data_IF_836228607230
#
_entry.id   IF_836228607230
#
_cell.length_a   1.000
_cell.length_b   1.000
_cell.length_c   1.000
_cell.angle_alpha   90.00
_cell.angle_beta   90.00
_cell.angle_gamma   90.00
#
_symmetry.space_group_name_H-M   'P 1'
#
loop_
_entity.id
_entity.type
_entity.pdbx_description
1 polymer ?
2 branched ?
3 branched ?
4 non-polymer ?
5 non-polymer ?
6 water ?
#
# COMPACT_ATOMS: atom_id res chain seq x y z
N UNK A 2 4.96 -3.60 14.73
CA UNK A 2 4.82 -2.31 13.97
C UNK A 2 5.58 -2.25 12.59
N UNK A 3 5.21 -1.27 11.77
CA UNK A 3 5.70 -1.08 10.39
C UNK A 3 5.94 0.43 10.14
N UNK A 4 7.07 0.88 9.61
CA UNK A 4 7.90 0.24 8.59
C UNK A 4 6.86 -0.21 7.53
N UNK A 5 6.66 -1.45 7.11
CA UNK A 5 7.57 -2.50 6.89
C UNK A 5 7.20 -3.16 5.56
N UNK A 6 5.98 -3.11 4.96
CA UNK A 6 4.76 -2.23 5.07
C UNK A 6 4.47 -0.82 4.55
N UNK A 7 5.24 0.19 4.91
CA UNK A 7 5.30 1.44 4.18
C UNK A 7 6.41 1.48 3.06
N UNK A 8 6.02 2.01 1.92
CA UNK A 8 6.93 2.42 0.87
C UNK A 8 8.07 3.29 1.43
N UNK A 9 9.32 2.93 1.14
CA UNK A 9 10.45 3.72 1.64
C UNK A 9 11.12 4.38 0.46
N UNK A 10 11.92 5.36 0.77
CA UNK A 10 12.51 6.15 -0.32
C UNK A 10 13.89 6.56 0.03
N UNK A 11 14.79 6.45 -0.94
CA UNK A 11 16.21 6.91 -0.72
C UNK A 11 16.50 8.05 -1.64
N UNK A 12 16.82 9.16 -1.02
CA UNK A 12 17.27 10.35 -1.69
C UNK A 12 18.73 10.12 -2.04
N UNK A 13 18.95 9.76 -3.31
CA UNK A 13 20.22 9.19 -3.77
C UNK A 13 21.02 10.19 -4.57
N UNK A 14 22.30 10.28 -4.27
CA UNK A 14 23.16 11.22 -4.90
C UNK A 14 24.30 10.40 -5.64
N UNK A 15 24.56 10.74 -6.91
CA UNK A 15 25.55 10.04 -7.76
C UNK A 15 26.65 11.01 -8.18
N UNK A 16 27.89 10.55 -8.06
CA UNK A 16 29.13 11.21 -8.61
C UNK A 16 29.65 10.31 -9.71
N UNK A 17 29.93 10.91 -10.85
CA UNK A 17 30.67 10.28 -11.90
C UNK A 17 32.10 10.91 -11.88
N UNK A 18 33.09 10.06 -11.57
CA UNK A 18 34.46 10.56 -11.39
C UNK A 18 35.12 10.91 -12.76
N UNK A 19 36.25 11.59 -12.70
CA UNK A 19 36.93 12.11 -13.92
C UNK A 19 37.45 10.97 -14.85
N UNK A 20 37.90 9.85 -14.32
CA UNK A 20 38.24 8.67 -15.15
C UNK A 20 37.08 8.15 -15.95
N UNK A 21 35.92 8.10 -15.34
CA UNK A 21 34.77 7.70 -16.07
C UNK A 21 34.39 8.75 -17.16
N UNK A 22 34.41 10.04 -16.85
CA UNK A 22 34.14 11.07 -17.82
C UNK A 22 35.06 10.92 -19.04
N UNK A 23 36.38 10.69 -18.81
CA UNK A 23 37.37 10.42 -19.90
C UNK A 23 37.03 9.17 -20.67
N UNK A 24 36.75 8.08 -19.96
CA UNK A 24 36.34 6.81 -20.61
C UNK A 24 35.08 6.98 -21.50
N UNK A 25 34.18 7.91 -21.13
CA UNK A 25 33.02 8.27 -21.93
C UNK A 25 33.32 9.35 -22.93
N UNK A 26 34.58 9.53 -23.28
CA UNK A 26 34.87 10.47 -24.35
C UNK A 26 34.32 11.87 -24.09
N UNK A 27 34.35 12.27 -22.82
CA UNK A 27 33.86 13.61 -22.46
C UNK A 27 32.39 13.86 -22.83
N UNK A 28 31.59 12.82 -23.00
CA UNK A 28 30.22 12.94 -23.53
C UNK A 28 29.22 12.99 -22.35
N UNK A 29 28.90 14.17 -21.83
CA UNK A 29 27.97 14.29 -20.71
C UNK A 29 26.64 13.72 -21.03
N UNK A 30 26.07 14.10 -22.19
CA UNK A 30 24.79 13.51 -22.48
C UNK A 30 24.75 11.97 -22.39
N UNK A 31 25.81 11.31 -22.80
CA UNK A 31 25.84 9.83 -22.88
C UNK A 31 26.05 9.33 -21.48
N UNK A 32 26.83 10.09 -20.70
CA UNK A 32 26.98 9.72 -19.30
C UNK A 32 25.65 9.77 -18.52
N UNK A 33 24.92 10.88 -18.71
CA UNK A 33 23.64 11.06 -18.00
C UNK A 33 22.60 10.02 -18.38
N UNK A 34 22.38 9.79 -19.67
CA UNK A 34 21.41 8.80 -20.08
C UNK A 34 21.81 7.42 -19.52
N UNK A 35 23.11 7.08 -19.44
CA UNK A 35 23.52 5.78 -18.91
C UNK A 35 23.03 5.73 -17.42
N UNK A 36 23.28 6.80 -16.66
CA UNK A 36 22.99 6.73 -15.18
C UNK A 36 21.49 6.71 -14.98
N UNK A 37 20.79 7.50 -15.78
CA UNK A 37 19.31 7.39 -15.72
C UNK A 37 18.81 5.98 -15.93
N UNK A 38 19.35 5.28 -16.93
CA UNK A 38 18.83 3.93 -17.30
C UNK A 38 19.24 2.92 -16.22
N UNK A 39 20.36 3.16 -15.56
CA UNK A 39 20.79 2.26 -14.54
C UNK A 39 19.95 2.44 -13.35
N UNK A 40 19.64 3.71 -12.97
CA UNK A 40 18.83 3.95 -11.80
C UNK A 40 17.46 3.34 -11.98
N UNK A 41 16.91 3.35 -13.18
CA UNK A 41 15.57 2.79 -13.36
C UNK A 41 15.59 1.28 -13.19
N UNK A 42 16.68 0.67 -13.63
CA UNK A 42 16.92 -0.79 -13.51
C UNK A 42 17.15 -1.16 -12.04
N UNK A 43 17.92 -0.36 -11.30
CA UNK A 43 17.98 -0.55 -9.84
C UNK A 43 16.57 -0.49 -9.12
N UNK A 44 15.72 0.50 -9.47
CA UNK A 44 14.38 0.59 -8.92
C UNK A 44 13.47 -0.64 -9.24
N UNK A 45 13.59 -1.18 -10.46
CA UNK A 45 12.93 -2.40 -10.83
C UNK A 45 13.37 -3.55 -9.95
N UNK A 46 14.64 -3.71 -9.61
CA UNK A 46 15.08 -4.81 -8.68
C UNK A 46 14.67 -4.53 -7.24
N UNK A 47 14.64 -3.27 -6.83
CA UNK A 47 14.23 -2.97 -5.47
C UNK A 47 12.69 -2.95 -5.19
N UNK A 48 11.91 -2.92 -6.25
CA UNK A 48 10.45 -2.85 -6.11
C UNK A 48 9.83 -3.89 -5.09
N UNK A 49 10.18 -5.18 -5.20
CA UNK A 49 9.65 -6.13 -4.20
C UNK A 49 10.04 -5.75 -2.78
N UNK A 50 11.13 -5.00 -2.59
CA UNK A 50 11.45 -4.53 -1.24
C UNK A 50 10.74 -3.24 -0.87
N UNK A 51 9.83 -2.72 -1.68
CA UNK A 51 9.12 -1.48 -1.32
C UNK A 51 10.06 -0.28 -1.04
N UNK A 52 11.09 -0.13 -1.82
CA UNK A 52 12.07 0.91 -1.57
C UNK A 52 12.32 1.48 -3.00
N UNK A 53 12.21 2.79 -3.06
CA UNK A 53 12.40 3.51 -4.30
C UNK A 53 13.61 4.43 -4.15
N UNK A 54 14.46 4.42 -5.18
CA UNK A 54 15.70 5.21 -5.24
C UNK A 54 15.41 6.46 -6.06
N UNK A 55 15.39 7.59 -5.38
CA UNK A 55 15.07 8.80 -6.06
C UNK A 55 16.33 9.55 -6.29
N UNK A 56 16.66 9.73 -7.59
CA UNK A 56 17.83 10.50 -7.91
C UNK A 56 17.66 12.02 -7.71
N UNK A 57 18.30 12.56 -6.69
CA UNK A 57 18.23 13.97 -6.40
C UNK A 57 19.54 14.78 -6.56
N UNK A 58 20.62 14.12 -6.98
CA UNK A 58 21.85 14.83 -7.30
C UNK A 58 22.73 13.99 -8.25
N UNK A 59 23.37 14.66 -9.20
CA UNK A 59 24.36 14.04 -10.15
C UNK A 59 25.48 15.01 -10.39
N UNK A 60 26.67 14.69 -9.92
CA UNK A 60 27.83 15.51 -10.33
C UNK A 60 28.69 14.69 -11.30
N UNK A 61 29.14 15.36 -12.34
CA UNK A 61 30.16 14.79 -13.25
C UNK A 61 31.46 15.57 -13.06
N UNK A 62 32.48 14.88 -12.63
CA UNK A 62 33.74 15.59 -12.38
C UNK A 62 34.48 15.74 -13.75
N UNK A 63 34.00 16.66 -14.59
CA UNK A 63 34.59 16.89 -15.86
C UNK A 63 35.99 17.57 -15.85
N UNK A 64 36.42 18.18 -14.75
CA UNK A 64 37.74 18.79 -14.77
C UNK A 64 38.77 17.99 -13.95
N UNK A 65 38.44 17.65 -12.71
CA UNK A 65 39.33 16.91 -11.89
C UNK A 65 38.46 16.25 -10.84
N UNK A 66 38.99 15.22 -10.17
CA UNK A 66 38.29 14.62 -9.08
C UNK A 66 38.32 15.51 -7.85
N UNK A 67 37.30 15.39 -6.98
CA UNK A 67 37.27 16.29 -5.81
C UNK A 67 37.96 15.71 -4.60
N UNK A 68 38.17 14.39 -4.55
CA UNK A 68 39.13 13.79 -3.62
C UNK A 68 39.89 12.70 -4.45
N UNK A 69 40.96 12.10 -3.90
CA UNK A 69 41.80 11.13 -4.62
C UNK A 69 41.20 9.78 -4.81
N UNK A 70 40.95 9.40 -6.04
CA UNK A 70 40.41 8.06 -6.22
C UNK A 70 41.57 7.12 -6.52
N UNK A 71 41.58 5.94 -5.88
CA UNK A 71 42.76 5.10 -5.81
C UNK A 71 42.26 3.76 -6.06
N UNK A 72 43.12 2.86 -6.61
CA UNK A 72 42.70 1.53 -7.03
C UNK A 72 42.44 0.52 -5.92
N UNK A 73 42.89 0.82 -4.71
CA UNK A 73 42.51 0.02 -3.53
C UNK A 73 41.11 0.47 -3.16
N UNK A 74 40.13 -0.39 -3.45
CA UNK A 74 38.71 -0.09 -3.28
C UNK A 74 38.39 0.35 -1.84
N UNK A 75 38.99 -0.31 -0.83
CA UNK A 75 38.70 0.06 0.56
C UNK A 75 39.26 1.42 0.88
N UNK A 76 40.36 1.80 0.29
CA UNK A 76 40.85 3.17 0.53
C UNK A 76 39.94 4.26 -0.16
N UNK A 77 39.44 3.98 -1.34
CA UNK A 77 38.54 4.95 -1.99
C UNK A 77 37.22 5.06 -1.24
N UNK A 78 36.71 3.93 -0.80
CA UNK A 78 35.45 3.91 -0.11
C UNK A 78 35.52 4.73 1.15
N UNK A 79 36.59 4.60 1.91
CA UNK A 79 36.74 5.40 3.09
C UNK A 79 36.95 6.89 2.80
N UNK A 80 37.75 7.20 1.83
CA UNK A 80 37.85 8.56 1.30
C UNK A 80 36.52 9.22 0.77
N UNK A 81 35.69 8.42 0.09
CA UNK A 81 34.41 8.91 -0.44
C UNK A 81 33.50 9.24 0.73
N UNK A 82 33.40 8.31 1.71
CA UNK A 82 32.61 8.48 2.90
C UNK A 82 32.88 9.77 3.62
N UNK A 83 34.15 10.11 3.66
CA UNK A 83 34.64 11.26 4.38
C UNK A 83 34.34 12.50 3.62
N UNK A 84 34.51 12.44 2.31
CA UNK A 84 34.16 13.52 1.45
C UNK A 84 32.69 13.72 1.57
N UNK A 85 31.91 12.65 1.55
CA UNK A 85 30.47 12.87 1.63
C UNK A 85 30.14 13.59 2.95
N UNK A 86 30.70 13.09 4.01
CA UNK A 86 30.39 13.72 5.32
C UNK A 86 30.95 15.11 5.45
N UNK A 87 32.17 15.31 5.05
CA UNK A 87 32.82 16.57 5.38
C UNK A 87 32.48 17.66 4.39
N UNK A 88 32.29 17.28 3.12
CA UNK A 88 32.09 18.27 2.04
C UNK A 88 30.67 18.36 1.47
N UNK A 89 30.03 17.22 1.16
CA UNK A 89 28.82 17.24 0.39
C UNK A 89 27.65 17.50 1.32
N UNK A 90 27.54 16.65 2.35
CA UNK A 90 26.36 16.60 3.23
C UNK A 90 26.01 17.97 3.84
N UNK A 91 27.02 18.79 4.24
CA UNK A 91 26.60 20.09 4.76
C UNK A 91 25.92 20.94 3.72
N UNK A 92 26.09 20.65 2.44
CA UNK A 92 25.47 21.50 1.42
C UNK A 92 24.35 20.82 0.65
N UNK A 93 24.42 19.50 0.53
CA UNK A 93 23.42 18.73 -0.23
C UNK A 93 22.93 17.54 0.54
N UNK A 94 21.69 17.63 0.96
CA UNK A 94 21.08 16.58 1.72
C UNK A 94 20.89 15.34 0.88
N UNK A 95 21.20 14.17 1.45
CA UNK A 95 20.96 12.97 0.71
C UNK A 95 21.06 11.84 1.68
N UNK A 96 20.34 10.75 1.41
CA UNK A 96 20.39 9.55 2.29
C UNK A 96 21.60 8.61 2.05
N UNK A 97 22.08 8.61 0.78
CA UNK A 97 23.03 7.68 0.31
C UNK A 97 23.61 8.28 -0.98
N UNK A 98 24.92 8.08 -1.21
CA UNK A 98 25.65 8.42 -2.38
C UNK A 98 26.40 7.22 -2.96
N UNK A 99 26.44 7.12 -4.29
CA UNK A 99 27.34 6.21 -4.95
C UNK A 99 28.32 6.95 -5.84
N UNK A 100 29.57 6.49 -5.77
CA UNK A 100 30.58 6.90 -6.69
C UNK A 100 30.73 5.87 -7.86
N UNK A 101 30.54 6.37 -9.08
CA UNK A 101 30.70 5.58 -10.29
C UNK A 101 32.08 5.99 -10.84
N UNK A 102 32.96 5.02 -10.92
CA UNK A 102 34.31 5.35 -11.22
C UNK A 102 34.82 4.60 -12.45
N UNK A 103 35.71 5.26 -13.18
CA UNK A 103 36.40 4.61 -14.32
C UNK A 103 37.79 4.07 -13.96
N UNK A 104 38.18 4.13 -12.70
CA UNK A 104 39.47 3.59 -12.28
C UNK A 104 39.28 2.08 -12.36
N UNK A 105 40.38 1.34 -12.57
CA UNK A 105 40.31 -0.10 -12.51
C UNK A 105 40.75 -0.50 -11.08
N UNK A 106 39.87 -1.10 -10.31
CA UNK A 106 40.23 -1.45 -8.93
C UNK A 106 41.11 -2.68 -8.93
N UNK A 107 41.96 -2.74 -7.89
CA UNK A 107 42.86 -3.86 -7.61
C UNK A 107 42.12 -5.14 -7.74
N UNK A 108 42.76 -6.15 -8.33
CA UNK A 108 42.20 -7.48 -8.33
C UNK A 108 40.98 -7.47 -9.19
N UNK A 109 40.03 -8.29 -8.90
CA UNK A 109 38.81 -8.27 -9.76
C UNK A 109 37.59 -7.65 -9.04
N UNK A 110 37.86 -6.96 -7.95
CA UNK A 110 36.95 -6.05 -7.29
C UNK A 110 36.28 -5.03 -8.27
N UNK A 111 34.94 -4.90 -8.14
CA UNK A 111 34.09 -4.09 -9.00
C UNK A 111 33.25 -3.02 -8.23
N UNK A 112 33.23 -3.18 -6.90
CA UNK A 112 32.73 -2.16 -6.01
C UNK A 112 32.95 -2.48 -4.53
N UNK A 113 32.59 -1.53 -3.67
CA UNK A 113 32.61 -1.79 -2.22
C UNK A 113 31.61 -0.89 -1.48
N UNK A 114 31.08 -1.37 -0.35
CA UNK A 114 30.03 -0.62 0.41
C UNK A 114 30.21 -0.88 1.88
N UNK A 115 29.83 0.07 2.73
CA UNK A 115 29.66 -0.32 4.13
C UNK A 115 28.39 -1.07 4.29
N UNK A 116 28.35 -1.91 5.30
CA UNK A 116 27.16 -2.77 5.53
C UNK A 116 26.16 -2.11 6.51
N UNK A 117 24.87 -2.08 6.14
CA UNK A 117 23.80 -1.53 7.00
C UNK A 117 24.18 -0.15 7.53
N UNK A 118 24.28 0.82 6.62
CA UNK A 118 24.80 2.13 7.02
C UNK A 118 23.91 3.23 6.47
N UNK A 119 22.67 2.88 6.11
CA UNK A 119 21.72 3.87 5.61
C UNK A 119 21.65 4.99 6.61
N UNK A 120 21.59 6.20 6.09
CA UNK A 120 21.49 7.36 6.96
C UNK A 120 22.73 7.69 7.83
N UNK A 121 23.77 6.84 7.90
CA UNK A 121 24.96 7.24 8.70
C UNK A 121 25.72 8.33 7.95
N UNK A 122 26.23 9.31 8.70
CA UNK A 122 26.80 10.50 8.07
C UNK A 122 28.13 10.17 7.48
N UNK A 123 28.77 9.09 7.99
CA UNK A 123 30.08 8.73 7.48
C UNK A 123 30.03 7.49 6.66
N UNK A 124 28.94 6.76 6.53
CA UNK A 124 29.05 5.43 5.93
C UNK A 124 28.02 5.06 4.87
N UNK A 125 27.08 5.95 4.66
CA UNK A 125 26.02 5.71 3.72
C UNK A 125 26.51 6.00 2.26
N UNK A 126 27.22 5.02 1.67
CA UNK A 126 28.14 5.28 0.58
C UNK A 126 28.56 3.98 0.02
N UNK A 127 28.67 3.91 -1.31
CA UNK A 127 29.23 2.82 -1.96
C UNK A 127 29.93 3.27 -3.20
N UNK A 128 30.91 2.46 -3.66
CA UNK A 128 31.67 2.78 -4.83
C UNK A 128 31.49 1.67 -5.84
N UNK A 129 31.49 2.03 -7.14
CA UNK A 129 31.17 1.07 -8.18
C UNK A 129 31.96 1.39 -9.41
N UNK A 130 32.61 0.38 -9.97
CA UNK A 130 33.32 0.56 -11.18
C UNK A 130 32.37 0.44 -12.33
N UNK A 131 32.45 1.39 -13.26
CA UNK A 131 31.75 1.21 -14.51
C UNK A 131 32.59 0.30 -15.46
N UNK A 132 32.47 -1.00 -15.21
CA UNK A 132 33.43 -1.99 -15.68
C UNK A 132 32.91 -2.78 -16.89
N UNK A 133 31.78 -2.39 -17.51
CA UNK A 133 31.26 -3.09 -18.66
C UNK A 133 30.26 -2.17 -19.37
N UNK A 134 30.25 -2.20 -20.69
CA UNK A 134 29.31 -1.41 -21.50
C UNK A 134 27.85 -1.74 -21.14
N UNK A 135 27.63 -3.00 -20.76
CA UNK A 135 26.33 -3.48 -20.38
C UNK A 135 25.77 -2.98 -19.04
N UNK A 136 24.79 -2.06 -19.10
CA UNK A 136 24.18 -1.55 -17.88
C UNK A 136 23.47 -2.69 -17.18
N UNK A 137 23.04 -3.71 -17.93
CA UNK A 137 22.40 -4.88 -17.24
C UNK A 137 23.32 -5.38 -16.13
N UNK A 138 24.64 -5.30 -16.36
CA UNK A 138 25.61 -5.78 -15.40
C UNK A 138 26.02 -4.70 -14.41
N UNK A 139 26.28 -3.47 -14.85
CA UNK A 139 26.70 -2.43 -13.88
C UNK A 139 25.52 -2.11 -12.97
N UNK A 140 24.29 -2.15 -13.48
CA UNK A 140 23.16 -1.81 -12.66
C UNK A 140 22.97 -2.84 -11.53
N UNK A 141 23.31 -4.11 -11.80
CA UNK A 141 23.26 -5.20 -10.76
C UNK A 141 24.29 -4.98 -9.68
N UNK A 142 25.51 -4.63 -10.05
CA UNK A 142 26.49 -4.19 -9.07
C UNK A 142 26.01 -2.96 -8.27
N UNK A 143 25.44 -1.97 -8.96
CA UNK A 143 24.82 -0.87 -8.23
C UNK A 143 23.75 -1.37 -7.24
N UNK A 144 22.84 -2.20 -7.66
CA UNK A 144 21.84 -2.71 -6.72
C UNK A 144 22.45 -3.56 -5.56
N UNK A 145 23.40 -4.43 -5.90
CA UNK A 145 24.18 -5.28 -4.90
C UNK A 145 24.88 -4.48 -3.86
N UNK A 146 25.64 -3.46 -4.27
CA UNK A 146 26.28 -2.54 -3.29
C UNK A 146 25.30 -1.78 -2.36
N UNK A 147 24.23 -1.29 -2.94
CA UNK A 147 23.19 -0.65 -2.14
C UNK A 147 22.50 -1.70 -1.26
N UNK A 148 22.30 -2.91 -1.79
CA UNK A 148 21.91 -4.08 -0.99
C UNK A 148 22.79 -4.20 0.24
N UNK A 149 24.13 -4.11 0.09
CA UNK A 149 24.99 -4.08 1.26
C UNK A 149 24.70 -2.92 2.22
N UNK A 150 24.43 -1.70 1.72
CA UNK A 150 24.23 -0.54 2.61
C UNK A 150 22.93 -0.69 3.46
N UNK A 151 21.97 -1.38 2.87
CA UNK A 151 20.73 -1.70 3.52
C UNK A 151 20.81 -3.06 4.37
N UNK A 152 22.02 -3.36 4.90
CA UNK A 152 22.24 -4.46 5.89
C UNK A 152 22.38 -5.90 5.42
N UNK A 153 22.39 -6.14 4.11
CA UNK A 153 22.37 -7.46 3.54
C UNK A 153 23.83 -7.92 3.25
N UNK A 154 24.20 -9.12 3.72
CA UNK A 154 25.47 -9.82 3.38
C UNK A 154 25.31 -10.73 2.16
N UNK A 155 26.42 -11.29 1.71
CA UNK A 155 26.40 -12.22 0.56
C UNK A 155 25.58 -13.47 0.83
N UNK A 156 24.90 -13.93 -0.21
CA UNK A 156 24.06 -15.09 -0.15
C UNK A 156 24.95 -16.27 0.26
N UNK A 157 24.50 -17.07 1.23
CA UNK A 157 25.17 -18.36 1.58
C UNK A 157 24.77 -19.38 0.53
N UNK A 158 25.51 -20.48 0.44
CA UNK A 158 25.47 -21.34 -0.75
C UNK A 158 24.08 -21.89 -1.09
N UNK A 159 23.19 -21.82 -0.11
CA UNK A 159 21.84 -22.43 -0.15
C UNK A 159 20.62 -21.54 -0.56
N UNK A 160 20.86 -20.25 -0.87
CA UNK A 160 19.83 -19.30 -1.34
C UNK A 160 19.93 -19.44 -2.83
N UNK A 161 19.03 -19.01 -3.74
CA UNK A 161 17.60 -19.37 -3.77
C UNK A 161 17.44 -19.65 -5.32
N UNK A 162 17.57 -18.69 -6.25
CA UNK A 162 16.47 -17.87 -6.73
C UNK A 162 16.33 -18.61 -8.02
N UNK A 163 15.23 -18.39 -8.75
CA UNK A 163 15.10 -19.01 -10.08
C UNK A 163 14.85 -17.80 -10.96
N UNK A 164 15.20 -17.89 -12.26
CA UNK A 164 16.39 -18.62 -12.75
C UNK A 164 17.73 -18.07 -12.33
N UNK A 165 18.01 -16.84 -12.81
CA UNK A 165 19.37 -16.30 -13.01
C UNK A 165 19.89 -16.15 -11.62
N UNK A 166 21.12 -15.67 -11.44
CA UNK A 166 21.55 -15.52 -10.07
C UNK A 166 20.74 -14.50 -9.26
N UNK A 167 20.85 -14.67 -7.95
CA UNK A 167 20.38 -13.72 -6.97
C UNK A 167 21.30 -12.55 -6.94
N UNK A 168 20.72 -11.36 -6.73
CA UNK A 168 21.49 -10.10 -6.63
C UNK A 168 22.67 -10.16 -5.65
N UNK A 169 22.50 -10.86 -4.53
CA UNK A 169 23.60 -10.87 -3.56
C UNK A 169 24.61 -12.02 -3.70
N UNK A 170 24.50 -12.81 -4.75
CA UNK A 170 25.61 -13.72 -5.05
C UNK A 170 26.89 -12.87 -5.06
N UNK A 171 27.93 -13.33 -4.36
CA UNK A 171 29.19 -12.60 -4.30
C UNK A 171 29.83 -12.46 -5.70
N UNK A 172 29.54 -13.38 -6.61
CA UNK A 172 30.14 -13.31 -7.93
C UNK A 172 29.12 -13.72 -8.98
N UNK A 173 28.91 -12.85 -9.96
CA UNK A 173 27.93 -13.13 -11.05
C UNK A 173 28.65 -12.88 -12.34
N UNK A 174 28.16 -13.46 -13.41
CA UNK A 174 28.62 -13.13 -14.80
C UNK A 174 27.44 -12.82 -15.74
N UNK A 175 26.25 -13.08 -15.20
CA UNK A 175 25.00 -12.63 -15.81
C UNK A 175 24.26 -11.58 -14.90
N UNK A 176 23.48 -10.70 -15.53
CA UNK A 176 22.60 -9.81 -14.85
C UNK A 176 21.75 -10.57 -13.81
N UNK A 177 21.54 -9.88 -12.70
CA UNK A 177 20.81 -10.40 -11.55
C UNK A 177 19.49 -9.57 -11.43
N UNK A 178 18.38 -10.26 -11.24
CA UNK A 178 17.05 -9.62 -11.20
C UNK A 178 16.31 -9.74 -9.89
N UNK A 179 16.72 -10.62 -8.99
CA UNK A 179 15.94 -10.77 -7.76
C UNK A 179 16.77 -11.11 -6.61
N UNK A 180 16.27 -10.74 -5.44
CA UNK A 180 16.97 -11.02 -4.18
C UNK A 180 16.49 -12.41 -3.73
N UNK A 181 17.40 -13.16 -3.08
CA UNK A 181 17.07 -14.41 -2.36
C UNK A 181 16.12 -14.17 -1.17
N UNK A 182 15.24 -15.12 -0.87
CA UNK A 182 14.46 -15.02 0.39
C UNK A 182 15.32 -14.68 1.66
N UNK A 183 16.60 -15.09 1.66
CA UNK A 183 17.56 -14.83 2.75
C UNK A 183 18.01 -13.37 2.76
N UNK A 184 18.10 -12.77 1.58
CA UNK A 184 18.44 -11.32 1.50
C UNK A 184 17.24 -10.58 1.99
N UNK A 185 16.09 -10.94 1.44
CA UNK A 185 14.83 -10.31 1.84
C UNK A 185 14.60 -10.32 3.38
N UNK A 186 14.78 -11.48 4.01
CA UNK A 186 14.80 -11.64 5.52
C UNK A 186 15.77 -10.71 6.25
N UNK A 187 17.02 -10.62 5.77
CA UNK A 187 18.07 -9.90 6.50
C UNK A 187 17.83 -8.42 6.42
N UNK A 188 17.23 -7.99 5.30
CA UNK A 188 16.89 -6.60 5.09
C UNK A 188 15.77 -6.23 5.98
N UNK A 189 14.70 -7.04 5.97
CA UNK A 189 13.58 -6.89 6.94
C UNK A 189 14.10 -6.81 8.38
N UNK A 190 15.10 -7.60 8.76
CA UNK A 190 15.67 -7.48 10.11
C UNK A 190 16.46 -6.25 10.31
N UNK A 191 17.24 -5.88 9.27
CA UNK A 191 18.06 -4.64 9.35
C UNK A 191 17.15 -3.51 9.74
N UNK A 192 16.04 -3.41 9.00
CA UNK A 192 15.11 -2.32 9.17
C UNK A 192 14.52 -2.31 10.57
N UNK A 193 14.11 -3.51 11.04
CA UNK A 193 13.57 -3.65 12.43
C UNK A 193 14.57 -3.22 13.52
N UNK A 194 15.83 -3.60 13.37
CA UNK A 194 16.87 -3.34 14.36
C UNK A 194 17.42 -1.91 14.32
N UNK A 195 17.64 -1.38 13.12
CA UNK A 195 18.31 -0.08 13.02
C UNK A 195 17.30 1.05 12.81
N UNK A 196 16.10 0.69 12.34
CA UNK A 196 15.08 1.70 12.17
C UNK A 196 15.63 3.02 11.53
N UNK A 197 16.21 2.95 10.26
CA UNK A 197 16.84 4.14 9.59
C UNK A 197 15.79 5.19 9.27
N UNK A 198 15.84 6.33 9.91
CA UNK A 198 14.69 7.26 9.85
C UNK A 198 14.59 7.93 8.50
N UNK A 199 15.75 8.22 7.94
CA UNK A 199 15.84 9.12 6.80
C UNK A 199 15.27 8.55 5.53
N UNK A 200 14.82 7.30 5.54
CA UNK A 200 14.32 6.68 4.33
C UNK A 200 12.82 6.65 4.34
N UNK A 201 12.24 7.33 5.32
CA UNK A 201 10.79 7.40 5.49
C UNK A 201 10.07 8.56 4.71
N UNK A 202 10.75 9.69 4.50
CA UNK A 202 10.17 10.79 3.81
C UNK A 202 10.12 10.60 2.34
N UNK A 203 9.02 11.04 1.75
CA UNK A 203 8.82 10.98 0.36
C UNK A 203 9.35 12.30 -0.18
N UNK A 204 10.35 12.23 -1.12
CA UNK A 204 10.87 13.43 -1.79
C UNK A 204 9.89 14.10 -2.74
N UNK A 205 10.03 15.41 -2.92
CA UNK A 205 9.20 16.15 -3.88
C UNK A 205 9.55 15.77 -5.32
N UNK A 206 8.55 15.67 -6.16
CA UNK A 206 8.75 15.39 -7.54
C UNK A 206 9.67 16.44 -8.19
N UNK A 207 9.63 17.68 -7.69
CA UNK A 207 10.43 18.73 -8.26
C UNK A 207 11.90 18.66 -7.84
N UNK A 208 12.27 17.82 -6.86
CA UNK A 208 13.70 17.72 -6.52
C UNK A 208 14.41 16.56 -7.24
N UNK A 209 13.71 15.75 -8.00
CA UNK A 209 14.27 14.59 -8.72
C UNK A 209 14.95 15.11 -9.97
N UNK A 210 16.21 14.71 -10.22
CA UNK A 210 16.97 15.26 -11.32
C UNK A 210 16.97 14.30 -12.51
N UNK A 211 16.64 13.01 -12.29
CA UNK A 211 16.41 12.10 -13.40
C UNK A 211 15.12 12.55 -14.15
N UNK A 212 15.06 12.42 -15.47
CA UNK A 212 13.83 12.62 -16.18
C UNK A 212 12.71 11.69 -15.72
N UNK A 213 11.45 12.15 -15.81
CA UNK A 213 10.28 11.31 -15.42
C UNK A 213 10.18 10.00 -16.15
N UNK A 214 9.76 8.95 -15.45
CA UNK A 214 9.56 7.68 -16.13
C UNK A 214 8.13 7.15 -15.89
N UNK A 215 7.33 7.09 -16.93
CA UNK A 215 5.96 6.70 -16.70
C UNK A 215 5.94 5.20 -16.48
N UNK A 216 5.62 4.74 -15.27
CA UNK A 216 5.57 3.33 -15.06
C UNK A 216 6.53 2.88 -13.99
N UNK A 217 7.19 3.85 -13.35
CA UNK A 217 8.05 3.53 -12.25
C UNK A 217 7.45 3.65 -10.84
N UNK A 218 6.14 3.89 -10.76
CA UNK A 218 5.41 3.81 -9.47
C UNK A 218 5.72 5.04 -8.67
N UNK A 219 6.43 5.99 -9.24
CA UNK A 219 6.67 7.26 -8.54
C UNK A 219 6.20 8.41 -9.41
N UNK A 220 5.43 9.33 -8.79
CA UNK A 220 4.73 10.33 -9.54
C UNK A 220 5.74 11.48 -9.75
N UNK A 221 6.06 11.81 -10.99
CA UNK A 221 7.11 12.75 -11.22
C UNK A 221 6.52 13.95 -11.95
N UNK A 222 7.34 14.96 -12.21
CA UNK A 222 6.88 16.13 -12.98
C UNK A 222 6.21 15.70 -14.29
N UNK A 223 5.03 16.28 -14.51
CA UNK A 223 4.26 16.02 -15.70
C UNK A 223 3.47 14.74 -15.57
N UNK A 224 3.53 14.08 -14.43
CA UNK A 224 2.69 12.91 -14.28
C UNK A 224 1.62 13.27 -13.25
N UNK A 225 0.42 12.71 -13.37
CA UNK A 225 -0.66 12.84 -12.39
C UNK A 225 -0.70 11.61 -11.47
N UNK A 226 -0.57 10.46 -12.07
CA UNK A 226 -0.54 9.19 -11.29
C UNK A 226 0.44 8.18 -11.99
N UNK A 227 1.02 7.28 -11.23
CA UNK A 227 1.85 6.27 -11.79
C UNK A 227 1.68 4.97 -11.01
N UNK A 228 1.16 3.96 -11.71
CA UNK A 228 0.71 2.65 -11.12
C UNK A 228 1.38 1.51 -11.89
N UNK A 229 2.46 1.82 -12.61
CA UNK A 229 3.18 0.83 -13.38
C UNK A 229 2.61 0.67 -14.77
N UNK A 230 2.76 -0.53 -15.33
CA UNK A 230 2.29 -0.85 -16.69
C UNK A 230 0.76 -1.06 -16.74
N UNK A 231 0.16 -0.86 -17.90
CA UNK A 231 -1.29 -1.10 -17.98
C UNK A 231 -1.72 -2.46 -17.44
N UNK A 232 -0.85 -3.46 -17.48
CA UNK A 232 -1.23 -4.80 -17.02
C UNK A 232 -0.99 -5.01 -15.52
N UNK A 233 -0.06 -4.26 -14.96
CA UNK A 233 0.15 -4.41 -13.54
C UNK A 233 -0.74 -3.46 -12.74
N UNK A 234 -1.30 -2.44 -13.38
CA UNK A 234 -1.91 -1.36 -12.64
C UNK A 234 -3.12 -1.80 -11.78
N UNK A 235 -3.02 -1.60 -10.45
CA UNK A 235 -4.10 -1.82 -9.46
C UNK A 235 -4.87 -0.52 -9.10
N UNK A 236 -4.62 0.57 -9.81
CA UNK A 236 -5.30 1.81 -9.52
C UNK A 236 -6.39 2.01 -10.52
N UNK A 237 -7.62 1.84 -10.05
CA UNK A 237 -8.82 1.92 -10.88
C UNK A 237 -8.98 3.23 -11.62
N UNK A 238 -8.40 4.32 -11.13
CA UNK A 238 -8.73 5.63 -11.68
C UNK A 238 -7.54 6.36 -12.36
N UNK A 239 -6.51 5.58 -12.64
CA UNK A 239 -5.30 6.02 -13.33
C UNK A 239 -5.29 5.31 -14.69
N UNK A 240 -5.03 6.05 -15.74
CA UNK A 240 -4.77 5.47 -17.01
C UNK A 240 -3.25 5.28 -17.03
N UNK A 241 -2.82 4.02 -16.81
CA UNK A 241 -1.40 3.66 -16.65
C UNK A 241 -0.56 4.09 -17.83
N UNK A 242 -1.08 3.91 -19.05
CA UNK A 242 -0.29 4.12 -20.26
C UNK A 242 0.19 5.56 -20.36
N UNK A 243 -0.63 6.51 -19.86
CA UNK A 243 -0.32 7.92 -20.05
C UNK A 243 -0.01 8.57 -18.70
N UNK A 244 -0.10 7.82 -17.60
CA UNK A 244 0.09 8.40 -16.26
C UNK A 244 -0.82 9.59 -15.97
N UNK A 245 -2.07 9.45 -16.44
CA UNK A 245 -3.09 10.48 -16.34
C UNK A 245 -4.27 9.99 -15.57
N UNK A 246 -5.07 10.71 -14.68
CA UNK A 246 -6.32 10.43 -13.97
C UNK A 246 -7.41 10.08 -14.98
N UNK A 247 -8.17 9.00 -14.74
CA UNK A 247 -9.40 8.74 -15.55
C UNK A 247 -10.44 9.86 -15.39
N UNK A 248 -11.33 10.05 -16.36
CA UNK A 248 -12.32 11.10 -16.19
C UNK A 248 -13.36 10.82 -15.12
N UNK A 249 -14.03 11.87 -14.66
CA UNK A 249 -15.02 11.80 -13.56
C UNK A 249 -16.35 11.13 -13.93
N UNK A 250 -16.57 10.81 -15.22
CA UNK A 250 -17.75 10.04 -15.63
C UNK A 250 -17.54 8.52 -15.41
N UNK A 251 -16.31 8.15 -15.10
CA UNK A 251 -15.89 6.75 -15.05
C UNK A 251 -16.39 6.10 -13.73
N UNK A 252 -17.26 5.12 -13.85
CA UNK A 252 -17.75 4.51 -12.63
C UNK A 252 -16.69 3.54 -12.17
N UNK A 253 -16.37 3.50 -10.89
CA UNK A 253 -15.43 2.45 -10.48
C UNK A 253 -15.96 1.41 -9.50
N UNK A 254 -17.12 1.65 -8.88
CA UNK A 254 -17.74 0.57 -8.03
C UNK A 254 -19.26 0.82 -8.06
N UNK A 255 -20.00 0.06 -8.88
CA UNK A 255 -21.48 0.21 -8.96
C UNK A 255 -22.18 -0.06 -7.60
N UNK A 256 -23.33 0.59 -7.38
CA UNK A 256 -24.16 0.40 -6.19
C UNK A 256 -24.56 -1.04 -6.22
N UNK A 257 -24.21 -1.82 -5.21
CA UNK A 257 -24.64 -3.27 -5.24
C UNK A 257 -26.15 -3.49 -5.07
N UNK A 258 -26.83 -2.54 -4.41
CA UNK A 258 -28.26 -2.50 -4.19
C UNK A 258 -28.53 -1.12 -3.65
N UNK A 259 -29.75 -0.95 -3.11
CA UNK A 259 -30.23 0.37 -2.82
C UNK A 259 -29.81 0.93 -1.50
N UNK A 260 -28.97 0.23 -0.75
CA UNK A 260 -28.49 0.80 0.50
C UNK A 260 -27.03 1.15 0.28
N UNK A 261 -26.64 0.97 -0.97
CA UNK A 261 -25.31 1.27 -1.47
C UNK A 261 -25.27 2.63 -2.29
N UNK A 262 -24.20 3.43 -2.15
CA UNK A 262 -23.90 4.56 -3.13
C UNK A 262 -22.85 4.13 -4.22
N UNK A 263 -23.04 4.52 -5.53
CA UNK A 263 -21.98 4.13 -6.51
C UNK A 263 -20.72 4.93 -6.31
N UNK A 264 -19.54 4.32 -6.45
CA UNK A 264 -18.36 5.17 -6.68
C UNK A 264 -17.96 5.50 -8.15
N UNK A 265 -17.57 6.74 -8.37
CA UNK A 265 -17.06 7.17 -9.62
C UNK A 265 -15.63 7.70 -9.37
N UNK A 266 -14.75 7.63 -10.39
CA UNK A 266 -13.45 8.31 -10.34
C UNK A 266 -13.67 9.76 -10.07
N UNK A 267 -12.81 10.39 -9.27
CA UNK A 267 -13.04 11.82 -9.06
C UNK A 267 -12.58 12.71 -10.27
N UNK A 268 -11.78 12.15 -11.18
CA UNK A 268 -11.17 12.98 -12.22
C UNK A 268 -9.87 13.65 -11.84
N UNK A 269 -9.47 13.52 -10.59
CA UNK A 269 -8.31 14.21 -10.06
C UNK A 269 -7.69 13.45 -8.88
N UNK A 270 -7.94 12.14 -8.89
CA UNK A 270 -7.27 11.14 -8.03
C UNK A 270 -7.19 9.78 -8.75
N UNK A 271 -6.27 8.93 -8.29
CA UNK A 271 -5.84 7.69 -8.92
C UNK A 271 -6.61 6.48 -8.46
N UNK A 272 -7.05 6.50 -7.22
CA UNK A 272 -7.82 5.37 -6.63
C UNK A 272 -9.33 5.56 -6.69
N UNK A 273 -9.98 4.42 -6.83
CA UNK A 273 -11.40 4.39 -6.62
C UNK A 273 -11.70 4.89 -5.12
N UNK A 274 -12.58 5.93 -4.98
CA UNK A 274 -13.04 6.41 -3.67
C UNK A 274 -13.42 5.21 -2.87
N UNK A 275 -13.21 5.25 -1.56
CA UNK A 275 -13.72 4.19 -0.65
C UNK A 275 -15.26 3.99 -0.79
N UNK A 276 -15.72 2.83 -0.37
CA UNK A 276 -17.09 2.39 -0.50
C UNK A 276 -17.93 3.11 0.58
N UNK A 277 -18.60 4.18 0.15
CA UNK A 277 -19.66 4.85 0.91
C UNK A 277 -20.95 4.13 0.66
N UNK A 278 -21.81 4.16 1.71
CA UNK A 278 -23.05 3.45 1.68
C UNK A 278 -24.12 4.49 1.71
N UNK A 279 -25.33 4.10 1.38
CA UNK A 279 -26.45 4.99 1.68
C UNK A 279 -26.47 5.35 3.22
N UNK A 280 -26.80 6.60 3.55
CA UNK A 280 -27.01 7.09 4.90
C UNK A 280 -27.97 6.20 5.75
N UNK A 281 -27.63 5.94 7.00
CA UNK A 281 -28.57 5.26 7.93
C UNK A 281 -29.80 6.11 8.04
N UNK A 282 -30.96 5.46 8.07
CA UNK A 282 -32.31 6.08 8.11
C UNK A 282 -32.93 6.29 6.73
N UNK A 283 -32.15 6.02 5.69
CA UNK A 283 -32.61 6.30 4.37
C UNK A 283 -33.62 5.28 3.96
N UNK A 284 -34.79 5.70 3.45
CA UNK A 284 -35.75 4.64 2.99
C UNK A 284 -35.12 3.69 1.95
N UNK A 285 -35.48 2.42 2.03
CA UNK A 285 -35.09 1.41 1.06
C UNK A 285 -36.25 0.41 0.85
N UNK A 286 -36.07 -0.46 -0.16
CA UNK A 286 -37.07 -1.43 -0.74
C UNK A 286 -38.50 -0.92 -0.74
N UNK A 287 -38.76 0.09 -1.56
CA UNK A 287 -40.13 0.52 -1.71
C UNK A 287 -40.75 1.03 -0.43
N UNK A 288 -39.94 1.75 0.33
CA UNK A 288 -40.38 2.36 1.55
C UNK A 288 -40.68 1.28 2.56
N UNK A 289 -39.66 0.44 2.79
CA UNK A 289 -39.85 -0.74 3.64
C UNK A 289 -38.97 -1.27 4.82
N UNK A 290 -37.79 -0.83 4.26
CA UNK A 290 -36.82 -0.27 5.26
C UNK A 290 -36.69 1.18 5.45
N UNK A 291 -35.95 1.85 6.62
CA UNK A 291 -34.50 2.03 6.62
C UNK A 291 -33.26 1.24 6.36
N UNK A 292 -32.36 1.83 5.58
CA UNK A 292 -30.94 1.60 5.58
C UNK A 292 -30.19 1.56 6.89
N UNK A 293 -29.38 0.55 7.09
CA UNK A 293 -28.59 0.45 8.31
C UNK A 293 -27.31 -0.30 8.01
N UNK A 294 -26.17 0.39 8.15
CA UNK A 294 -24.88 -0.19 7.81
C UNK A 294 -24.97 -0.80 6.39
N UNK A 295 -25.57 -0.08 5.45
CA UNK A 295 -25.60 -0.50 4.05
C UNK A 295 -26.41 -1.76 3.89
N UNK A 296 -27.39 -1.93 4.72
CA UNK A 296 -28.22 -3.09 4.60
C UNK A 296 -29.70 -2.58 4.85
N UNK A 297 -30.71 -3.35 4.45
CA UNK A 297 -32.10 -2.95 4.62
C UNK A 297 -32.92 -3.98 5.47
N UNK A 298 -32.73 -3.97 6.79
CA UNK A 298 -33.29 -5.06 7.64
C UNK A 298 -34.78 -4.99 7.69
N UNK A 299 -35.46 -6.08 7.39
CA UNK A 299 -36.92 -6.11 7.51
C UNK A 299 -37.41 -7.34 8.28
N UNK A 300 -38.56 -7.23 8.98
CA UNK A 300 -39.06 -8.38 9.73
C UNK A 300 -39.37 -9.48 8.74
N UNK A 301 -39.91 -9.18 7.55
CA UNK A 301 -40.21 -10.24 6.63
C UNK A 301 -38.94 -10.94 6.16
N UNK A 302 -37.86 -10.18 5.93
CA UNK A 302 -36.68 -10.82 5.37
C UNK A 302 -36.03 -11.65 6.44
N UNK A 303 -36.07 -11.21 7.72
CA UNK A 303 -35.63 -12.01 8.85
C UNK A 303 -36.43 -13.30 8.99
N UNK A 304 -37.72 -13.26 8.76
CA UNK A 304 -38.53 -14.54 8.69
C UNK A 304 -38.07 -15.43 7.61
N UNK A 305 -37.79 -14.82 6.45
CA UNK A 305 -37.36 -15.63 5.31
C UNK A 305 -35.97 -16.24 5.60
N UNK A 306 -35.04 -15.46 6.11
CA UNK A 306 -33.78 -16.09 6.35
C UNK A 306 -33.86 -17.19 7.40
N UNK A 307 -34.74 -17.04 8.40
CA UNK A 307 -34.87 -18.08 9.44
C UNK A 307 -35.59 -19.32 8.90
N UNK A 308 -36.65 -19.14 8.13
CA UNK A 308 -37.58 -20.27 7.89
C UNK A 308 -37.76 -20.57 6.45
N UNK A 309 -37.28 -19.67 5.61
CA UNK A 309 -37.43 -19.95 4.19
C UNK A 309 -38.41 -19.12 3.41
N UNK A 310 -38.37 -19.27 2.07
CA UNK A 310 -39.20 -18.44 1.16
C UNK A 310 -40.71 -18.59 1.35
N UNK A 311 -41.18 -19.65 1.99
CA UNK A 311 -42.61 -19.79 2.22
C UNK A 311 -43.20 -18.94 3.34
N UNK A 312 -42.40 -18.17 4.06
CA UNK A 312 -42.82 -17.42 5.24
C UNK A 312 -42.71 -15.91 5.13
N UNK A 313 -43.46 -15.17 5.98
CA UNK A 313 -43.31 -13.74 6.20
C UNK A 313 -43.50 -13.37 7.67
N UNK A 314 -43.34 -12.07 7.96
CA UNK A 314 -43.67 -11.54 9.26
C UNK A 314 -45.17 -11.88 9.51
N UNK A 315 -45.52 -12.27 10.73
CA UNK A 315 -46.89 -12.45 11.20
C UNK A 315 -47.65 -11.12 11.23
N UNK A 316 -49.00 -11.19 11.14
CA UNK A 316 -49.81 -10.02 11.37
C UNK A 316 -49.55 -9.34 12.74
N UNK A 317 -49.67 -8.03 12.70
CA UNK A 317 -49.35 -7.09 13.77
C UNK A 317 -49.85 -7.50 15.12
N UNK A 318 -51.02 -8.14 15.17
CA UNK A 318 -51.63 -8.43 16.46
C UNK A 318 -50.84 -9.47 17.21
N UNK A 319 -50.05 -10.30 16.52
CA UNK A 319 -49.25 -11.35 17.17
C UNK A 319 -48.25 -10.71 18.11
N UNK A 320 -47.64 -9.62 17.63
CA UNK A 320 -46.59 -8.91 18.42
C UNK A 320 -47.03 -8.41 19.81
N UNK A 321 -48.35 -8.21 19.97
CA UNK A 321 -48.91 -7.86 21.29
C UNK A 321 -48.66 -8.88 22.37
N UNK A 322 -48.55 -10.18 22.03
CA UNK A 322 -48.05 -11.14 23.00
C UNK A 322 -46.84 -10.63 23.77
N UNK A 323 -45.93 -9.89 23.14
CA UNK A 323 -44.70 -9.42 23.80
C UNK A 323 -44.83 -8.50 24.99
N UNK A 324 -46.03 -7.95 25.20
CA UNK A 324 -46.30 -7.17 26.40
C UNK A 324 -46.36 -8.10 27.61
N UNK A 325 -46.46 -9.43 27.36
CA UNK A 325 -46.53 -10.38 28.46
C UNK A 325 -45.22 -10.44 29.18
N UNK A 326 -44.12 -10.35 28.44
CA UNK A 326 -42.81 -10.53 29.06
C UNK A 326 -42.60 -11.90 29.70
N UNK A 327 -43.36 -12.93 29.28
CA UNK A 327 -43.21 -14.29 29.86
C UNK A 327 -42.14 -15.05 29.10
N UNK A 328 -42.05 -16.36 29.29
CA UNK A 328 -40.81 -16.91 28.76
C UNK A 328 -40.61 -16.95 27.24
N UNK A 329 -41.73 -17.00 26.52
CA UNK A 329 -41.66 -16.98 25.08
C UNK A 329 -41.84 -15.62 24.40
N UNK A 330 -42.65 -14.74 24.96
CA UNK A 330 -43.06 -13.51 24.32
C UNK A 330 -42.61 -12.32 25.21
N UNK A 331 -41.73 -11.47 24.71
CA UNK A 331 -40.97 -10.51 25.55
C UNK A 331 -40.12 -9.52 24.67
N UNK A 332 -39.58 -8.48 25.33
CA UNK A 332 -38.48 -7.65 24.84
C UNK A 332 -37.22 -7.91 25.65
N UNK A 333 -36.13 -7.31 25.21
CA UNK A 333 -34.91 -7.31 26.02
C UNK A 333 -34.39 -5.91 26.21
N UNK A 334 -33.95 -5.64 27.43
CA UNK A 334 -33.24 -4.41 27.70
C UNK A 334 -31.93 -4.51 26.98
N UNK A 335 -31.30 -3.36 26.76
CA UNK A 335 -29.96 -3.30 26.16
C UNK A 335 -28.94 -4.34 26.74
N UNK A 336 -29.06 -4.72 28.03
CA UNK A 336 -28.11 -5.66 28.63
C UNK A 336 -28.13 -7.22 28.43
N UNK A 337 -29.06 -7.91 27.75
CA UNK A 337 -30.42 -7.60 27.55
C UNK A 337 -31.17 -8.68 28.33
N UNK A 338 -31.66 -8.26 29.49
CA UNK A 338 -32.53 -9.09 30.31
C UNK A 338 -33.98 -9.03 29.77
N UNK A 339 -34.71 -10.13 29.97
CA UNK A 339 -36.12 -10.23 29.57
C UNK A 339 -37.00 -9.28 30.30
N UNK A 340 -37.77 -8.49 29.55
CA UNK A 340 -38.80 -7.57 30.09
C UNK A 340 -40.11 -7.69 29.27
N UNK A 341 -41.25 -7.43 29.92
CA UNK A 341 -42.48 -7.31 29.13
C UNK A 341 -42.24 -6.17 28.14
N UNK A 342 -42.80 -6.16 26.95
CA UNK A 342 -42.62 -4.96 26.06
C UNK A 342 -43.62 -3.84 26.44
N UNK A 343 -43.20 -2.56 26.37
CA UNK A 343 -44.18 -1.47 26.28
C UNK A 343 -44.91 -1.62 24.95
N UNK A 344 -46.13 -1.09 24.83
CA UNK A 344 -46.96 -1.25 23.61
C UNK A 344 -46.32 -0.75 22.32
N UNK A 345 -45.48 0.24 22.41
CA UNK A 345 -44.90 0.87 21.21
C UNK A 345 -43.70 0.01 20.74
N UNK A 346 -43.18 -0.81 21.65
CA UNK A 346 -41.96 -1.57 21.42
C UNK A 346 -42.12 -3.02 20.97
N UNK A 347 -43.34 -3.47 20.76
CA UNK A 347 -43.66 -4.88 20.63
C UNK A 347 -43.01 -5.55 19.42
N UNK A 348 -42.80 -4.78 18.32
CA UNK A 348 -42.18 -5.38 17.09
C UNK A 348 -40.69 -5.55 17.18
N UNK A 349 -40.05 -4.93 18.17
CA UNK A 349 -38.64 -5.04 18.50
C UNK A 349 -38.37 -6.16 19.49
N UNK A 350 -39.42 -6.89 19.87
CA UNK A 350 -39.21 -8.01 20.84
C UNK A 350 -39.18 -9.32 20.06
N UNK A 351 -39.58 -10.40 20.68
CA UNK A 351 -39.63 -11.62 19.98
C UNK A 351 -40.30 -11.47 18.55
N UNK A 352 -39.65 -12.10 17.56
CA UNK A 352 -40.17 -12.21 16.18
C UNK A 352 -41.21 -13.32 15.97
N UNK A 353 -42.31 -12.97 15.26
CA UNK A 353 -43.31 -13.93 14.87
C UNK A 353 -43.37 -13.92 13.40
N UNK A 354 -43.54 -15.15 12.93
CA UNK A 354 -43.57 -15.54 11.53
C UNK A 354 -44.78 -16.32 11.18
N UNK A 355 -45.08 -16.28 9.89
CA UNK A 355 -46.25 -16.97 9.31
C UNK A 355 -46.01 -17.40 7.87
N UNK A 356 -46.61 -18.48 7.46
CA UNK A 356 -46.67 -18.77 6.07
C UNK A 356 -47.30 -17.66 5.24
N UNK A 357 -46.69 -17.37 4.12
CA UNK A 357 -47.22 -16.34 3.21
C UNK A 357 -48.75 -16.48 3.07
N UNK A 358 -49.43 -15.33 3.06
CA UNK A 358 -50.92 -15.25 3.08
C UNK A 358 -51.78 -16.09 4.08
N UNK A 359 -51.29 -16.31 5.35
CA UNK A 359 -52.01 -17.14 6.36
C UNK A 359 -52.23 -16.67 7.81
N UNK A 360 -51.91 -15.46 8.20
CA UNK A 360 -52.47 -15.02 9.54
C UNK A 360 -52.07 -15.78 10.85
N UNK A 361 -51.17 -16.75 10.79
CA UNK A 361 -50.72 -17.41 12.00
C UNK A 361 -49.74 -16.56 12.80
N UNK A 362 -49.59 -16.87 14.09
CA UNK A 362 -48.42 -16.44 14.82
C UNK A 362 -47.67 -17.73 15.02
N UNK A 363 -46.20 -17.80 14.45
CA UNK A 363 -45.33 -18.85 14.88
C UNK A 363 -44.06 -18.26 15.24
N UNK A 364 -43.33 -18.98 16.07
CA UNK A 364 -42.03 -18.59 16.55
C UNK A 364 -41.00 -19.54 16.01
N UNK A 365 -39.97 -19.02 15.27
CA UNK A 365 -38.88 -19.91 14.79
C UNK A 365 -38.15 -20.46 15.99
N UNK A 366 -38.06 -21.78 16.12
CA UNK A 366 -37.69 -22.27 17.45
C UNK A 366 -36.23 -21.88 17.75
N UNK A 367 -36.02 -21.21 18.88
CA UNK A 367 -34.70 -20.64 19.12
C UNK A 367 -34.36 -20.50 20.58
N UNK A 368 -33.38 -21.28 21.02
CA UNK A 368 -32.87 -21.15 22.42
C UNK A 368 -32.99 -19.69 23.02
N UNK A 369 -32.51 -18.66 22.31
CA UNK A 369 -32.55 -17.25 22.82
C UNK A 369 -34.00 -16.67 23.28
N UNK A 370 -34.95 -16.41 22.38
CA UNK A 370 -34.86 -16.55 20.99
C UNK A 370 -34.95 -15.21 20.28
N UNK A 371 -35.27 -15.32 19.01
CA UNK A 371 -34.93 -14.26 18.06
C UNK A 371 -35.82 -13.04 18.18
N UNK A 372 -35.18 -11.86 18.21
CA UNK A 372 -35.85 -10.58 18.19
C UNK A 372 -35.43 -9.84 16.94
N UNK A 373 -36.18 -8.83 16.58
CA UNK A 373 -35.85 -7.97 15.51
C UNK A 373 -34.42 -7.49 15.56
N UNK A 374 -33.80 -7.56 14.43
CA UNK A 374 -32.46 -7.07 14.27
C UNK A 374 -32.44 -5.53 14.35
N UNK A 375 -31.31 -4.97 14.87
CA UNK A 375 -31.07 -3.52 14.94
C UNK A 375 -31.34 -2.82 13.61
N UNK A 376 -32.10 -1.71 13.64
CA UNK A 376 -32.41 -0.87 12.48
C UNK A 376 -33.56 -1.46 11.73
N UNK A 377 -34.15 -2.55 12.23
CA UNK A 377 -35.36 -3.08 11.55
C UNK A 377 -36.48 -2.05 11.62
N UNK A 378 -37.17 -1.81 10.49
CA UNK A 378 -38.30 -0.89 10.56
C UNK A 378 -39.48 -1.44 11.39
N UNK A 379 -39.89 -0.72 12.43
CA UNK A 379 -40.97 -1.22 13.32
C UNK A 379 -42.30 -0.46 13.25
N UNK A 380 -42.47 0.33 12.20
CA UNK A 380 -43.50 1.37 12.10
C UNK A 380 -42.93 2.52 11.27
N UNK A 381 -43.81 3.40 10.74
CA UNK A 381 -43.39 4.46 9.80
C UNK A 381 -42.62 5.50 10.56
N UNK A 382 -41.45 5.90 10.06
CA UNK A 382 -40.45 6.77 10.77
C UNK A 382 -39.77 6.16 12.01
N UNK A 383 -39.92 4.86 12.21
CA UNK A 383 -39.30 4.15 13.32
C UNK A 383 -38.62 2.82 13.03
N UNK A 384 -37.60 2.59 13.84
CA UNK A 384 -36.72 1.47 13.70
C UNK A 384 -36.32 0.98 15.09
N UNK A 385 -36.06 -0.34 15.17
CA UNK A 385 -35.58 -0.90 16.39
C UNK A 385 -34.15 -0.41 16.71
N UNK A 386 -33.99 0.01 17.96
CA UNK A 386 -32.68 0.40 18.46
C UNK A 386 -32.61 0.10 19.96
N UNK A 387 -31.61 -0.65 20.39
CA UNK A 387 -31.49 -1.15 21.80
C UNK A 387 -32.81 -1.71 22.39
N UNK A 388 -33.47 -2.56 21.58
CA UNK A 388 -34.62 -3.32 21.99
C UNK A 388 -35.86 -2.48 22.01
N UNK A 389 -35.78 -1.31 21.43
CA UNK A 389 -36.93 -0.41 21.46
C UNK A 389 -37.28 0.11 20.11
N UNK A 390 -38.53 0.53 19.99
CA UNK A 390 -38.97 1.12 18.78
C UNK A 390 -38.85 2.66 18.90
N UNK A 391 -37.99 3.25 18.07
CA UNK A 391 -37.61 4.65 18.26
C UNK A 391 -37.64 5.36 16.96
N UNK A 392 -37.45 6.67 17.04
CA UNK A 392 -37.47 7.50 15.85
C UNK A 392 -36.13 7.53 15.20
N UNK A 393 -36.13 7.52 13.89
CA UNK A 393 -35.15 8.30 13.13
C UNK A 393 -35.72 9.77 13.28
N UNK A 394 -34.94 10.81 13.65
CA UNK A 394 -33.49 10.87 13.70
C UNK A 394 -32.77 10.59 15.03
N UNK A 395 -33.05 9.48 15.65
CA UNK A 395 -31.93 8.81 16.26
C UNK A 395 -32.01 7.50 15.47
N UNK A 396 -31.72 7.53 14.16
CA UNK A 396 -30.64 8.31 13.41
C UNK A 396 -29.24 8.69 13.95
N UNK A 397 -28.53 7.79 14.64
CA UNK A 397 -28.85 6.37 14.96
C UNK A 397 -28.11 6.07 16.25
X LIG B 1 31.66 6.26 11.53
X LIG B 1 32.71 5.19 11.88
X LIG B 1 32.09 4.12 12.80
X LIG B 1 31.69 4.74 14.12
X LIG B 1 30.83 5.99 13.84
X LIG B 1 31.48 7.24 14.42
X LIG B 1 34.24 5.38 10.09
X LIG B 1 34.84 4.80 8.85
X LIG B 1 33.35 4.62 10.70
X LIG B 1 32.95 3.03 13.01
X LIG B 1 30.97 3.69 14.75
X LIG B 1 30.59 6.30 12.48
X LIG B 1 30.55 7.89 15.23
X LIG B 1 34.51 6.52 10.51
X LIG B 2 30.82 3.61 16.22
X LIG B 2 31.96 3.98 17.19
X LIG B 2 31.62 3.14 18.41
X LIG B 2 30.33 3.69 19.05
X LIG B 2 29.19 3.83 18.01
X LIG B 2 28.12 4.84 18.45
X LIG B 2 34.46 4.43 17.27
X LIG B 2 34.30 5.80 17.88
X LIG B 2 33.36 3.79 16.77
X LIG B 2 32.71 3.09 19.31
X LIG B 2 29.94 2.96 20.20
X LIG B 2 29.62 4.21 16.71
X LIG B 2 28.66 6.13 18.57
X LIG B 2 35.58 3.92 17.24
X LIG B 3 31.29 8.15 16.45
X LIG B 3 32.17 9.42 16.30
X LIG B 3 32.06 10.32 17.52
X LIG B 3 32.15 9.51 18.84
X LIG B 3 31.05 8.41 18.91
X LIG B 3 31.51 7.17 19.68
X LIG B 3 31.90 10.19 15.14
X LIG B 3 33.03 11.35 17.39
X LIG B 3 33.44 8.97 19.08
X LIG B 3 30.48 8.07 17.63
X LIG C 1 -23.18 -1.38 12.36
X LIG C 1 -22.96 -2.52 13.35
X LIG C 1 -22.56 -1.96 14.72
X LIG C 1 -21.52 -0.83 14.75
X LIG C 1 -21.62 0.12 13.53
X LIG C 1 -20.30 0.86 13.24
X LIG C 1 -24.39 -4.36 14.16
X LIG C 1 -25.28 -4.24 15.38
X LIG C 1 -24.19 -3.28 13.41
X LIG C 1 -22.09 -3.01 15.53
X LIG C 1 -21.76 -0.08 15.95
X LIG C 1 -22.00 -0.60 12.34
X LIG C 1 -20.32 1.55 11.99
X LIG C 1 -23.86 -5.44 13.88
X LIG C 2 -20.70 0.09 16.93
X LIG C 2 -19.68 -1.09 17.12
X LIG C 2 -18.19 -0.84 16.70
X LIG C 2 -17.94 0.59 16.17
X LIG C 2 -18.74 1.58 17.02
X LIG C 2 -18.37 3.04 16.73
X LIG C 2 -20.02 -2.72 19.03
X LIG C 2 -19.13 -3.16 20.18
X LIG C 2 -19.78 -1.47 18.54
X LIG C 2 -17.64 -1.80 15.80
X LIG C 2 -16.55 0.89 16.16
X LIG C 2 -20.15 1.41 16.85
X LIG C 2 -19.33 3.61 15.87
X LIG C 2 -20.92 -3.47 18.64
X LIG C 3 -19.61 0.95 10.83
X LIG C 3 -20.43 -0.17 10.11
X LIG C 3 -21.12 0.27 8.94
X LIG C 3 -19.64 -1.45 9.79
X LIG C 3 -20.53 -2.54 9.55
X LIG C 3 -18.61 -1.77 10.90
X LIG C 3 -19.22 -2.24 12.09
X LIG C 3 -17.61 -0.59 11.14
X LIG C 3 -16.86 -0.69 12.48
X LIG C 3 -18.18 0.72 10.96
X LIG D 1 29.20 -7.84 -2.20
X LIG E 1 15.40 10.84 3.06
X LIG F 1 6.84 8.10 -12.84
X LIG G 1 -20.52 2.43 -2.48
#
# INVERSE_FOLDING_TARGET
>A
QDRYLQDKKYIEFYVIVDNRMYRYYNNDKPAIKIKVYEMINAVNTKFRPLKIHIALIGLEIWSNKDKFEVKPAASVTLKSFGEWRETVLLPRKRNDNAQLLTGIDFNGNTVGRAYIGSLCKTNESVAIVQDYNRRISLVASTITHELGHNLGIHHDKASCICIPGPCIMLKKRTAPAFQFSSCSIREYREYLLRDRPQCILNKPLSTDIVSPPICGNYFVEVGEECDCGSPQACQSACCNAATCQFKGAETECRVAKDDCDLPELCTGQSAECPTDSLQRNGHPCQNNQSYCYNGTCPTLTNQCITLLGPHFTVSPKGCFNLNMRGDDGSFCRMEDGTKIPCAAKDVKCGRLYCTEKNTMSCLIPPNPDGIMAEPGTKCGDGMVCSKGQCVDVQTAY
>B hetero
1 NAG C1 C2 C3 C4 C5 C6 C7 C8 N2 O3 O4 O5 O6 O7
2 NAG C1 C2 C3 C4 C5 C6 C7 C8 N2 O3 O4 O5 O6 O7
3 FUC C1 C2 C3 C4 C5 C6 O2 O3 O4 O5
>C hetero
1 NAG C1 C2 C3 C4 C5 C6 C7 C8 N2 O3 O4 O5 O6 O7
2 NAG C1 C2 C3 C4 C5 C6 C7 C8 N2 O3 O4 O5 O6 O7
3 FUL C1 C2 O2 C3 O3 C4 O4 C5 C6 O5
>D hetero
1 ZN ZN
>E hetero
1 CA CA
>F hetero
1 CA CA
>G hetero
1 CA CA
#
